data_IF_264378658706
#
_entry.id   IF_264378658706
#
_cell.length_a   1.000
_cell.length_b   1.000
_cell.length_c   1.000
_cell.angle_alpha   90.00
_cell.angle_beta   90.00
_cell.angle_gamma   90.00
#
_symmetry.space_group_name_H-M   'P 1'
#
loop_
_entity.id
_entity.type
_entity.pdbx_description
1 polymer ?
#
# COMPACT_ATOMS: atom_id res chain seq x y z
N UNK A 1 6.57 -22.62 12.03
CA UNK A 1 6.52 -21.01 11.66
C UNK A 1 7.20 -20.84 13.35
N UNK A 2 5.61 -20.90 14.12
CA UNK A 2 5.90 -20.19 15.65
C UNK A 2 6.96 -20.39 16.37
N UNK A 3 7.83 -21.28 15.81
CA UNK A 3 9.00 -21.15 16.93
C UNK A 3 10.18 -20.07 16.49
N UNK A 4 9.52 -19.37 15.31
CA UNK A 4 10.29 -18.41 14.41
C UNK A 4 9.50 -17.03 15.48
N UNK A 5 8.41 -17.36 14.27
CA UNK A 5 7.41 -16.36 14.88
C UNK A 5 6.33 -16.38 15.87
N UNK A 6 6.47 -16.18 17.51
CA UNK A 6 5.76 -16.37 18.33
C UNK A 6 4.19 -16.05 18.40
N UNK A 7 4.16 -15.31 17.81
CA UNK A 7 3.17 -14.32 17.30
C UNK A 7 2.30 -14.70 16.51
N UNK A 8 3.11 -15.25 15.79
CA UNK A 8 2.47 -15.66 14.17
C UNK A 8 2.32 -14.50 13.02
N UNK A 9 2.66 -13.57 13.42
CA UNK A 9 3.51 -12.45 12.38
C UNK A 9 3.70 -12.88 11.65
N UNK A 10 3.24 -12.10 10.00
CA UNK A 10 4.33 -12.12 8.94
C UNK A 10 4.25 -10.83 8.01
N UNK A 11 5.14 -10.04 7.97
CA UNK A 11 6.41 -11.23 7.29
C UNK A 11 7.58 -11.25 8.18
N UNK A 12 8.44 -12.07 8.08
CA UNK A 12 9.67 -12.70 8.62
C UNK A 12 10.61 -13.05 8.02
N UNK A 13 11.83 -12.65 7.62
CA UNK A 13 13.10 -12.44 7.05
C UNK A 13 13.97 -13.49 8.01
N UNK A 14 14.86 -14.08 7.51
CA UNK A 14 16.36 -14.37 8.17
C UNK A 14 17.38 -13.73 7.66
N UNK A 15 17.93 -13.08 8.24
CA UNK A 15 19.53 -12.45 8.20
C UNK A 15 20.25 -12.88 9.00
N UNK A 16 22.05 -13.24 8.45
CA UNK A 16 22.93 -13.50 9.21
C UNK A 16 22.13 -14.70 10.42
N UNK A 17 21.54 -15.54 10.09
CA UNK A 17 20.91 -16.82 11.60
C UNK A 17 20.53 -16.08 12.14
N UNK A 18 19.64 -14.98 12.02
CA UNK A 18 18.53 -13.90 13.14
C UNK A 18 17.29 -14.22 11.98
N UNK A 19 16.08 -14.07 12.85
CA UNK A 19 14.82 -14.13 12.55
C UNK A 19 14.42 -12.53 12.74
N UNK A 20 13.97 -11.67 11.49
CA UNK A 20 13.53 -10.11 11.76
C UNK A 20 12.22 -10.19 11.27
N UNK A 21 11.06 -9.70 12.30
CA UNK A 21 9.79 -9.11 11.58
C UNK A 21 9.51 -7.82 11.58
N UNK A 22 8.26 -7.48 10.82
CA UNK A 22 8.08 -5.84 10.46
C UNK A 22 8.73 -5.70 9.46
N UNK A 23 7.87 -5.58 8.36
CA UNK A 23 8.54 -5.35 7.76
C UNK A 23 8.95 -3.67 7.01
N UNK A 24 8.62 -2.87 7.66
CA UNK A 24 9.78 -1.79 7.71
C UNK A 24 11.22 -1.53 8.67
N UNK A 25 10.97 -2.47 9.57
CA UNK A 25 12.75 -2.87 9.84
C UNK A 25 13.36 -3.91 8.62
N UNK A 26 12.44 -4.86 8.13
CA UNK A 26 12.90 -5.68 6.93
C UNK A 26 14.14 -5.11 6.24
N UNK A 27 13.02 -4.00 5.51
CA UNK A 27 13.38 -3.22 4.52
C UNK A 27 14.29 -1.96 4.85
N UNK A 28 14.38 -1.64 6.06
CA UNK A 28 15.39 -0.74 6.36
C UNK A 28 17.15 -1.80 6.37
N UNK A 29 16.53 -3.10 6.92
CA UNK A 29 17.91 -3.57 6.91
C UNK A 29 18.42 -4.30 5.14
N UNK A 30 17.23 -4.68 4.41
CA UNK A 30 17.63 -4.56 3.27
C UNK A 30 18.23 -3.94 2.54
N UNK A 31 18.63 -2.24 2.92
CA UNK A 31 18.76 -1.09 2.16
C UNK A 31 19.91 -0.97 2.73
N UNK A 32 20.31 -1.17 3.88
CA UNK A 32 21.73 -1.24 4.20
C UNK A 32 22.93 -2.41 4.24
N UNK A 33 22.50 -3.63 3.89
CA UNK A 33 22.82 -4.64 3.10
C UNK A 33 23.00 -4.43 1.50
N UNK A 34 22.00 -4.21 1.07
CA UNK A 34 22.21 -3.97 -0.43
C UNK A 34 22.22 -2.58 -0.77
N UNK A 35 22.80 -1.94 -0.44
CA UNK A 35 22.23 -0.09 -0.92
C UNK A 35 22.39 0.44 -2.36
N UNK A 36 22.66 -0.60 -3.14
CA UNK A 36 23.00 -0.41 -4.46
C UNK A 36 21.73 -1.63 -5.34
N UNK A 37 20.51 -1.17 -6.15
CA UNK A 37 20.11 0.10 -6.07
C UNK A 37 19.36 1.08 -5.08
N UNK A 38 19.89 1.70 -4.58
CA UNK A 38 18.89 2.55 -3.45
C UNK A 38 17.65 2.56 -4.00
N UNK A 39 17.03 2.04 -2.46
CA UNK A 39 15.29 2.36 -2.33
C UNK A 39 15.09 3.66 -1.56
N UNK A 40 16.17 4.48 -0.42
CA UNK A 40 15.99 5.24 0.26
C UNK A 40 14.94 6.43 0.01
N UNK A 41 13.91 6.56 0.68
CA UNK A 41 12.92 7.81 0.96
C UNK A 41 13.92 8.84 1.41
N UNK A 42 13.55 10.14 0.78
CA UNK A 42 13.82 11.27 1.21
C UNK A 42 12.75 11.64 2.54
N UNK A 43 13.09 12.35 3.29
CA UNK A 43 12.47 11.86 4.86
C UNK A 43 11.42 13.33 4.78
N UNK A 44 11.17 14.01 4.24
CA UNK A 44 10.11 14.96 3.78
C UNK A 44 9.09 13.93 2.82
N UNK A 45 9.51 13.04 2.09
CA UNK A 45 8.30 12.11 1.31
C UNK A 45 7.78 11.20 2.10
N UNK A 46 8.50 10.82 3.38
CA UNK A 46 8.58 9.03 3.92
C UNK A 46 6.49 9.11 4.51
N UNK A 47 5.89 10.20 4.64
CA UNK A 47 4.51 10.39 5.29
C UNK A 47 3.71 10.15 4.09
N UNK A 48 4.18 10.15 2.70
CA UNK A 48 2.85 10.53 1.91
C UNK A 48 2.44 9.93 1.74
N UNK A 49 1.14 9.73 1.21
CA UNK A 49 -0.26 8.59 1.81
C UNK A 49 -0.22 7.76 2.88
N UNK A 50 0.89 7.74 4.02
CA UNK A 50 0.67 7.09 4.91
C UNK A 50 -0.67 6.79 5.73
N UNK A 51 -1.64 7.94 5.50
CA UNK A 51 -3.09 7.77 5.85
C UNK A 51 -4.26 7.74 5.24
N UNK A 52 -3.55 6.63 3.99
CA UNK A 52 -4.70 5.96 3.45
C UNK A 52 -5.50 4.99 3.60
N UNK A 53 -4.14 3.94 3.90
CA UNK A 53 -4.94 2.70 4.66
C UNK A 53 -5.88 3.00 6.07
N UNK A 54 -5.89 4.18 7.03
CA UNK A 54 -6.36 4.48 8.01
C UNK A 54 -7.67 4.61 7.59
N UNK A 55 -8.06 5.55 6.54
CA UNK A 55 -9.35 5.88 6.04
C UNK A 55 -10.15 5.08 5.32
N UNK A 56 -8.88 4.12 4.71
CA UNK A 56 -9.81 3.14 3.72
C UNK A 56 -10.63 1.84 4.26
N UNK A 57 -9.35 1.61 5.63
CA UNK A 57 -10.51 0.33 5.86
C UNK A 57 -11.79 1.00 6.45
N UNK A 58 -12.06 1.41 7.65
CA UNK A 58 -13.36 2.20 7.86
C UNK A 58 -14.33 2.34 6.85
N UNK A 59 -14.09 2.77 5.52
CA UNK A 59 -14.68 3.37 4.47
C UNK A 59 -15.14 1.38 4.04
N UNK A 60 -14.25 1.21 4.30
CA UNK A 60 -14.55 -0.71 3.35
C UNK A 60 -15.66 -1.47 4.10
N UNK A 61 -15.45 -0.76 5.57
CA UNK A 61 -16.05 -1.44 6.76
C UNK A 61 -17.60 -1.14 6.87
N UNK A 62 -17.90 0.20 6.55
CA UNK A 62 -18.96 0.83 6.76
C UNK A 62 -19.92 0.83 6.24
N UNK A 63 -21.21 0.17 7.01
CA UNK A 63 -22.75 -0.51 6.32
C UNK A 63 -23.74 0.92 6.51
N UNK A 64 -23.17 2.64 6.71
CA UNK A 64 -23.63 3.76 6.83
C UNK A 64 -22.96 4.52 5.52
N UNK A 65 -23.64 4.61 5.03
CA UNK A 65 -23.09 5.63 3.13
C UNK A 65 -22.43 7.05 3.99
N UNK A 66 -23.57 7.25 4.99
CA UNK A 66 -23.59 8.96 5.54
C UNK A 66 -22.49 9.05 6.76
N UNK A 67 -21.70 8.04 6.84
CA UNK A 67 -20.71 8.05 8.13
C UNK A 67 -19.50 8.69 7.66
N UNK A 68 -19.56 9.62 6.47
CA UNK A 68 -18.31 10.70 6.17
C UNK A 68 -17.17 9.39 5.52
N UNK A 69 -16.98 8.20 6.09
CA UNK A 69 -15.58 7.66 5.79
C UNK A 69 -15.17 7.81 4.35
N UNK A 70 -15.94 7.63 3.44
CA UNK A 70 -16.09 7.49 1.97
C UNK A 70 -15.22 9.24 1.62
N UNK A 71 -15.59 10.53 2.13
CA UNK A 71 -15.14 11.30 2.36
C UNK A 71 -13.75 11.79 2.75
N UNK A 72 -13.44 10.93 3.88
CA UNK A 72 -12.50 10.95 4.82
C UNK A 72 -11.35 10.31 3.42
N UNK A 73 -11.37 8.95 2.85
CA UNK A 73 -10.87 7.78 2.15
C UNK A 73 -10.41 9.35 0.83
N UNK A 74 -11.54 9.67 0.15
CA UNK A 74 -11.48 10.89 -1.20
C UNK A 74 -10.42 12.00 -0.56
N UNK A 75 -11.15 12.69 0.96
CA UNK A 75 -9.43 13.42 0.88
C UNK A 75 -8.04 12.91 0.68
N UNK A 76 -7.76 11.75 1.09
CA UNK A 76 -6.58 11.25 1.05
C UNK A 76 -5.67 10.77 -0.09
N UNK A 77 -7.07 10.46 -0.72
CA UNK A 77 -6.42 10.56 -2.37
C UNK A 77 -5.87 11.79 -3.05
N UNK A 78 -7.26 12.86 -2.56
CA UNK A 78 -6.70 14.13 -3.15
C UNK A 78 -5.64 14.91 -2.80
N UNK A 79 -4.92 14.65 -1.69
CA UNK A 79 -3.63 15.13 -1.16
C UNK A 79 -2.53 13.92 -1.94
N UNK A 80 -2.83 12.85 -1.95
CA UNK A 80 -1.93 11.72 -2.91
C UNK A 80 -1.53 12.54 -3.83
N UNK A 81 -3.00 12.77 -4.79
CA UNK A 81 -2.87 13.17 -6.36
C UNK A 81 -2.09 14.42 -6.52
N UNK A 82 -2.36 15.43 -5.70
CA UNK A 82 -1.63 16.75 -5.61
C UNK A 82 -0.37 16.91 -5.08
N UNK A 83 -0.04 15.90 -4.07
CA UNK A 83 1.49 15.45 -4.25
C UNK A 83 2.47 14.61 -5.70
N UNK A 84 1.07 14.13 -6.32
CA UNK A 84 1.88 13.31 -7.28
C UNK A 84 2.15 14.55 -8.70
N UNK A 85 1.06 15.26 -8.59
CA UNK A 85 1.04 16.57 -9.56
C UNK A 85 2.76 17.05 -9.68
N UNK A 86 2.99 17.41 -8.07
CA UNK A 86 4.40 17.95 -7.86
C UNK A 86 5.12 17.26 -8.36
N UNK A 87 5.40 16.53 -7.70
CA UNK A 87 6.50 15.40 -7.46
C UNK A 87 6.96 14.62 -7.92
N UNK A 88 5.64 13.62 -9.22
CA UNK A 88 5.61 12.83 -9.97
C UNK A 88 7.02 12.40 -10.46
N UNK A 89 6.83 10.81 -11.46
CA UNK A 89 6.15 10.34 -11.27
C UNK A 89 5.44 9.27 -10.20
N UNK A 90 6.97 9.13 -9.38
CA UNK A 90 6.97 7.99 -8.00
C UNK A 90 6.67 9.52 -7.02
N UNK A 91 6.43 8.67 -5.80
CA UNK A 91 6.54 9.63 -4.48
C UNK A 91 7.66 10.75 -4.64
N UNK A 92 9.09 10.24 -4.53
CA UNK A 92 9.94 11.11 -4.55
C UNK A 92 10.54 11.43 -5.89
N UNK A 93 9.65 11.60 -7.03
CA UNK A 93 10.45 12.07 -8.16
C UNK A 93 10.27 10.44 -9.40
N UNK A 94 11.32 10.80 -9.92
CA UNK A 94 11.81 10.05 -11.38
C UNK A 94 11.75 8.34 -11.14
N UNK A 95 12.17 7.83 -9.87
CA UNK A 95 12.69 6.39 -9.18
C UNK A 95 12.01 6.14 -8.24
N UNK A 96 11.57 4.91 -7.99
CA UNK A 96 10.90 4.39 -7.49
C UNK A 96 11.70 4.16 -5.61
N UNK A 97 10.81 4.29 -4.99
CA UNK A 97 11.43 4.29 -3.45
C UNK A 97 11.02 3.22 -2.40
N UNK A 98 11.49 3.06 -1.44
CA UNK A 98 10.23 2.51 -0.28
C UNK A 98 8.97 2.50 0.18
N UNK A 99 9.14 3.97 -0.02
CA UNK A 99 7.61 4.30 0.51
C UNK A 99 6.88 4.04 -0.93
N UNK A 100 6.95 4.26 -2.27
CA UNK A 100 5.96 3.36 -3.23
C UNK A 100 5.98 1.47 -3.14
N UNK A 101 6.74 1.39 -2.64
CA UNK A 101 6.68 -0.34 -2.42
C UNK A 101 6.41 -0.44 -1.43
N UNK A 102 6.12 0.58 0.10
CA UNK A 102 5.09 0.55 0.85
C UNK A 102 3.62 0.69 0.88
N UNK A 103 3.08 1.27 -0.07
CA UNK A 103 2.23 2.20 -0.73
C UNK A 103 1.61 1.52 -1.58
N UNK A 104 2.18 0.78 -2.78
CA UNK A 104 1.55 -0.22 -3.96
C UNK A 104 0.98 -0.96 -3.24
N UNK A 105 1.34 -2.19 -2.71
CA UNK A 105 0.38 -3.34 -2.06
C UNK A 105 -1.16 -2.52 -1.18
N UNK A 106 -1.16 -1.37 -0.57
CA UNK A 106 -2.14 -0.65 0.09
C UNK A 106 -3.09 -0.13 -0.51
N UNK A 107 -2.65 0.09 -2.11
CA UNK A 107 -3.62 0.58 -3.32
C UNK A 107 -3.70 -0.39 -4.22
N UNK A 108 -3.57 -1.59 -4.31
CA UNK A 108 -3.79 -2.79 -4.58
C UNK A 108 -5.30 -3.53 -4.20
N UNK A 109 -4.83 -3.44 -2.59
CA UNK A 109 -5.76 -3.60 -1.90
C UNK A 109 -7.03 -2.91 -1.97
N UNK A 110 -7.10 -1.43 -1.84
CA UNK A 110 -7.96 -0.76 -1.89
C UNK A 110 -8.96 -0.52 -3.30
N UNK A 111 -8.13 -0.73 -4.90
CA UNK A 111 -9.00 -0.79 -6.29
C UNK A 111 -9.57 -2.47 -5.82
N UNK A 112 -8.94 -4.15 -5.59
CA UNK A 112 -9.92 -4.61 -5.83
C UNK A 112 -11.35 -4.59 -4.84
N UNK A 113 -10.36 -4.49 -3.19
CA UNK A 113 -11.69 -4.77 -2.50
C UNK A 113 -13.06 -3.72 -2.63
N UNK A 114 -12.58 -2.58 -2.65
CA UNK A 114 -14.10 -1.28 -2.59
C UNK A 114 -14.79 -1.88 -3.94
N UNK A 115 -13.87 -2.22 -4.99
CA UNK A 115 -14.33 -2.71 -6.35
C UNK A 115 -15.26 -3.75 -6.39
N UNK A 116 -15.40 -4.64 -5.23
CA UNK A 116 -16.05 -5.94 -5.04
C UNK A 116 -17.00 -6.08 -4.18
N UNK A 117 -16.34 -5.41 -3.09
CA UNK A 117 -17.35 -5.19 -1.86
C UNK A 117 -18.32 -3.96 -1.68
N UNK A 118 -17.94 -2.57 -2.67
CA UNK A 118 -18.65 -1.61 -2.68
C UNK A 118 -18.76 -0.63 -3.68
N UNK A 119 -18.50 -1.27 -5.23
CA UNK A 119 -18.85 -0.58 -6.45
C UNK A 119 -17.82 0.13 -6.44
N UNK A 120 -17.19 0.60 -6.22
CA UNK A 120 -16.77 2.00 -5.62
C UNK A 120 -15.44 2.02 -6.61
N UNK A 121 -14.58 2.86 -7.03
CA UNK A 121 -13.65 2.98 -7.87
C UNK A 121 -12.88 4.69 -7.72
N UNK A 122 -11.75 4.70 -7.87
CA UNK A 122 -10.80 6.00 -7.37
C UNK A 122 -11.47 7.09 -8.32
N UNK A 123 -11.61 8.08 -8.00
CA UNK A 123 -12.71 9.18 -8.76
C UNK A 123 -11.55 9.14 -10.07
N UNK A 124 -12.28 9.17 -11.68
CA UNK A 124 -11.75 9.89 -12.22
C UNK A 124 -10.58 10.84 -12.36
N UNK A 125 -11.42 11.88 -11.86
CA UNK A 125 -10.49 13.50 -11.74
C UNK A 125 -9.31 12.91 -10.94
N UNK A 126 -9.02 11.97 -10.10
CA UNK A 126 -7.68 11.92 -9.99
C UNK A 126 -6.37 11.03 -10.66
N UNK A 127 -6.23 11.77 -12.11
CA UNK A 127 -5.57 11.34 -12.80
C UNK A 127 -3.54 10.91 -12.67
N UNK A 128 -3.74 11.59 -11.51
CA UNK A 128 -2.61 11.62 -11.45
C UNK A 128 -2.00 9.85 -9.66
N UNK A 129 -3.19 10.11 -9.48
CA UNK A 129 -3.18 8.63 -8.52
C UNK A 129 -3.39 7.80 -9.57
N UNK A 130 -4.73 7.66 -10.42
CA UNK A 130 -4.68 6.88 -11.64
C UNK A 130 -3.29 5.90 -12.27
N UNK A 131 -2.57 7.29 -12.54
CA UNK A 131 -1.67 7.13 -13.08
C UNK A 131 -0.11 6.51 -12.58
N UNK A 132 -0.22 7.03 -11.32
CA UNK A 132 0.87 6.20 -10.44
C UNK A 132 0.37 4.88 -9.85
N UNK A 133 -0.99 4.04 -9.94
CA UNK A 133 -1.16 3.07 -9.97
C UNK A 133 -0.92 2.09 -10.54
N UNK A 134 -1.07 2.93 -11.78
CA UNK A 134 -1.26 2.06 -13.62
C UNK A 134 0.47 1.73 -13.69
N UNK A 135 1.58 2.55 -12.99
CA UNK A 135 2.94 2.20 -13.06
C UNK A 135 3.61 1.50 -12.12
N UNK A 136 2.94 1.31 -10.98
CA UNK A 136 3.22 0.93 -10.11
C UNK A 136 2.82 -0.92 -10.25
N UNK A 137 1.24 -0.91 -10.56
CA UNK A 137 0.94 -2.28 -11.09
C UNK A 137 1.65 -2.85 -12.16
N UNK A 138 1.62 -2.16 -12.86
CA UNK A 138 2.43 -2.90 -14.27
C UNK A 138 4.10 -3.09 -14.21
N UNK A 139 4.67 -2.77 -12.96
CA UNK A 139 5.89 -3.45 -12.78
C UNK A 139 6.53 -4.58 -12.85
N UNK A 140 7.03 -5.28 -13.13
CA UNK A 140 7.79 -6.29 -13.52
C UNK A 140 7.40 -7.05 -11.96
N UNK A 141 8.36 -6.85 -11.12
CA UNK A 141 8.34 -6.65 -9.83
C UNK A 141 7.02 -6.88 -8.72
N UNK A 142 5.87 -6.14 -8.92
CA UNK A 142 4.66 -5.89 -8.36
C UNK A 142 4.26 -7.30 -9.45
N UNK A 143 3.53 -7.75 -10.41
CA UNK A 143 3.12 -8.24 -11.55
C UNK A 143 3.61 -9.47 -11.04
N UNK A 144 5.19 -10.03 -10.22
CA UNK A 144 5.14 -11.29 -9.80
C UNK A 144 5.16 -11.49 -8.47
N UNK A 145 4.66 -10.00 -7.87
CA UNK A 145 4.59 -10.64 -6.37
C UNK A 145 3.22 -10.40 -6.04
N UNK A 146 2.15 -10.12 -6.56
CA UNK A 146 1.13 -9.24 -6.47
C UNK A 146 0.05 -10.88 -6.01
N UNK A 147 -0.61 -10.95 -4.93
CA UNK A 147 -1.54 -11.71 -5.07
C UNK A 147 -2.93 -12.14 -5.77
N UNK A 148 -3.62 -12.98 -6.08
CA UNK A 148 -4.67 -13.28 -7.10
C UNK A 148 -5.60 -12.44 -6.53
N UNK A 149 -6.64 -11.71 -7.62
CA UNK A 149 -7.71 -10.75 -6.64
C UNK A 149 -8.81 -11.83 -5.87
N UNK A 150 -8.70 -13.23 -6.65
CA UNK A 150 -9.91 -13.54 -5.69
C UNK A 150 -9.76 -14.11 -4.18
N UNK A 151 -8.11 -13.75 -4.26
CA UNK A 151 -7.17 -14.42 -2.64
C UNK A 151 -7.53 -12.91 -1.96
N UNK A 152 -7.17 -11.90 -2.43
CA UNK A 152 -7.66 -10.71 -1.79
C UNK A 152 -8.61 -10.42 -1.13
N UNK A 153 -9.97 -11.12 -2.10
CA UNK A 153 -11.46 -10.77 -1.63
C UNK A 153 -11.73 -11.67 -0.75
N UNK A 154 -11.30 -12.99 -0.90
CA UNK A 154 -11.46 -13.67 0.03
C UNK A 154 -10.60 -13.76 1.80
N UNK A 155 -9.56 -13.06 1.88
CA UNK A 155 -8.75 -12.85 2.72
C UNK A 155 -9.51 -11.65 3.48
N UNK A 156 -10.20 -10.54 2.37
CA UNK A 156 -11.05 -9.51 3.29
C UNK A 156 -12.08 -9.98 3.89
N UNK A 157 -13.17 -11.09 3.19
CA UNK A 157 -14.78 -11.12 3.43
C UNK A 157 -15.09 -11.75 4.79
N UNK A 158 -14.42 -12.00 5.84
CA UNK A 158 -14.34 -12.57 7.11
C UNK A 158 -14.28 -11.39 7.60
N UNK A 159 -13.31 -10.18 7.36
CA UNK A 159 -13.35 -8.57 7.95
C UNK A 159 -14.38 -7.78 7.55
N UNK A 160 -15.15 -7.97 6.89
CA UNK A 160 -16.28 -7.24 5.56
C UNK A 160 -17.29 -7.23 6.82
N UNK A 161 -17.51 -8.48 6.49
CA UNK A 161 -19.29 -9.51 7.25
C UNK A 161 -19.14 -9.45 8.66
N UNK A 162 -17.83 -9.35 9.35
CA UNK A 162 -17.90 -9.06 10.72
C UNK A 162 -19.02 -7.96 11.16
#
# INVERSE_FOLDING_TARGET
FLEISPEGKVPVVKFDDKWVADSDVIVGIIEDKFPEPSLKTPPEFAHVGSKILGTFIPFLKSKDANNGSEQDLVNELKALDEHLKGHGPFIAGEKITAVDLGLGPKLYHLEITLGHFKKWTVPESLTYVHNYMKSIFGRESFVKTKVAKEHVIEGWAPKVNA
#
